data_IF_508804909554
#
_entry.id   IF_508804909554
#
_cell.length_a   1.000
_cell.length_b   1.000
_cell.length_c   1.000
_cell.angle_alpha   90.00
_cell.angle_beta   90.00
_cell.angle_gamma   90.00
#
_symmetry.space_group_name_H-M   'P 1'
#
loop_
_entity.id
_entity.type
_entity.pdbx_description
1 polymer ?
#
# COMPACT_ATOMS: atom_id res chain seq x y z
N UNK A 1 -2.50 -46.70 29.27
CA UNK A 1 -2.04 -45.64 29.42
C UNK A 1 -1.57 -45.28 27.78
N UNK A 2 -1.12 -46.03 27.09
CA UNK A 2 -0.61 -45.29 25.46
C UNK A 2 -1.64 -45.16 24.95
N UNK A 3 -3.22 -45.47 24.71
CA UNK A 3 -4.19 -45.62 23.64
C UNK A 3 -4.29 -43.65 23.59
N UNK A 4 -4.82 -42.91 25.36
CA UNK A 4 -4.75 -42.02 25.61
C UNK A 4 -3.33 -40.86 25.52
N UNK A 5 -2.42 -41.15 25.32
CA UNK A 5 -1.27 -40.56 24.97
C UNK A 5 -1.12 -40.56 23.53
N UNK A 6 -2.23 -41.12 22.89
CA UNK A 6 -1.48 -41.25 21.10
C UNK A 6 -2.54 -40.18 20.78
N UNK A 7 -3.50 -40.24 21.48
CA UNK A 7 -5.11 -39.10 21.48
C UNK A 7 -4.71 -37.99 21.59
N UNK A 8 -3.42 -37.58 22.93
CA UNK A 8 -3.15 -36.73 23.42
C UNK A 8 -2.29 -36.18 22.33
N UNK A 9 -1.32 -36.46 21.69
CA UNK A 9 0.01 -36.20 21.02
C UNK A 9 -0.99 -35.88 19.26
N UNK A 10 -1.79 -36.40 18.54
CA UNK A 10 -2.85 -36.22 17.85
C UNK A 10 -3.23 -35.39 18.22
N UNK A 11 -3.83 -34.71 19.16
CA UNK A 11 -4.59 -33.42 19.31
C UNK A 11 -3.38 -32.26 19.24
N UNK A 12 -2.38 -32.23 19.93
CA UNK A 12 -1.45 -31.34 19.58
C UNK A 12 -0.90 -31.15 18.17
N UNK A 13 -0.89 -31.98 17.52
CA UNK A 13 -0.17 -32.12 15.65
C UNK A 13 -1.36 -31.19 15.21
N UNK A 14 -2.94 -31.38 15.55
CA UNK A 14 -3.66 -30.51 14.50
C UNK A 14 -3.87 -28.72 14.82
N UNK A 15 -3.37 -28.78 16.49
CA UNK A 15 -3.05 -27.40 17.14
C UNK A 15 -2.45 -26.41 16.14
N UNK A 16 -0.84 -27.24 15.78
CA UNK A 16 -0.25 -26.15 15.31
C UNK A 16 -0.41 -26.05 13.60
N UNK A 17 -1.15 -26.73 12.88
CA UNK A 17 -1.98 -25.80 11.51
C UNK A 17 -2.86 -24.85 11.88
N UNK A 18 -3.52 -24.81 12.64
CA UNK A 18 -5.01 -23.23 12.84
C UNK A 18 -4.20 -22.26 13.12
N UNK A 19 -2.76 -21.99 13.32
CA UNK A 19 -2.23 -20.70 13.23
C UNK A 19 -1.31 -20.30 11.56
N UNK A 20 -2.27 -20.70 11.06
CA UNK A 20 -2.09 -19.80 9.40
C UNK A 20 -2.18 -18.47 9.76
N UNK A 21 -1.31 -17.35 9.69
CA UNK A 21 -1.68 -16.22 9.74
C UNK A 21 -2.27 -16.17 7.99
N UNK A 22 -3.17 -15.14 8.50
CA UNK A 22 -4.13 -14.71 7.50
C UNK A 22 -3.28 -13.56 6.29
N UNK A 23 -3.25 -13.88 5.19
CA UNK A 23 -2.87 -12.71 4.47
C UNK A 23 -3.20 -11.25 4.78
N UNK A 24 -2.83 -10.22 4.97
CA UNK A 24 -3.00 -8.66 5.41
C UNK A 24 -3.16 -8.02 3.86
N UNK A 25 -4.10 -7.49 3.61
CA UNK A 25 -4.05 -6.52 2.37
C UNK A 25 -4.11 -5.22 3.25
N UNK A 26 -3.24 -4.21 3.19
CA UNK A 26 -3.26 -3.00 3.13
C UNK A 26 -2.94 -1.75 2.08
N UNK A 27 -3.12 -0.54 2.34
CA UNK A 27 -2.92 0.15 1.25
C UNK A 27 -2.98 1.60 1.31
N UNK A 28 -2.78 2.49 0.86
CA UNK A 28 -2.78 3.82 0.92
C UNK A 28 -3.30 4.90 -0.60
N UNK A 29 -4.12 5.63 -0.45
CA UNK A 29 -4.25 6.46 -1.95
C UNK A 29 -4.21 8.12 -1.12
N UNK A 30 -3.05 8.59 -2.28
CA UNK A 30 -2.60 10.01 -1.66
C UNK A 30 -3.01 10.53 -3.14
N UNK A 31 -3.31 11.81 -3.01
CA UNK A 31 -3.72 12.60 -4.03
C UNK A 31 -2.79 13.97 -3.42
N UNK A 32 -2.28 14.76 -4.63
CA UNK A 32 -1.91 15.84 -4.67
C UNK A 32 -2.76 16.83 -5.70
N UNK A 33 -2.88 18.37 -5.07
CA UNK A 33 -3.01 19.14 -5.66
C UNK A 33 -2.65 20.27 -5.73
N UNK A 34 -1.60 20.56 -6.82
CA UNK A 34 -1.16 21.79 -6.94
C UNK A 34 -1.61 23.42 -7.81
N UNK A 35 -1.81 24.08 -6.70
CA UNK A 35 -2.11 25.46 -7.63
C UNK A 35 -1.15 26.32 -7.73
N UNK A 36 -1.14 26.62 -9.42
CA UNK A 36 -0.13 27.51 -9.76
C UNK A 36 -0.94 29.13 -10.31
N UNK A 37 0.11 29.88 -9.74
CA UNK A 37 0.11 31.29 -9.74
C UNK A 37 0.72 31.97 -10.22
N UNK A 38 0.86 32.90 -11.32
CA UNK A 38 1.99 33.61 -12.07
C UNK A 38 2.00 34.30 -11.06
N UNK A 39 3.76 34.64 -10.98
CA UNK A 39 4.33 36.02 -10.29
C UNK A 39 5.28 36.36 -10.90
N UNK A 40 5.04 37.74 -11.18
CA UNK A 40 6.30 38.39 -11.98
C UNK A 40 6.89 38.65 -11.49
N UNK A 41 7.55 38.74 -10.38
CA UNK A 41 8.23 38.92 -9.40
C UNK A 41 9.33 38.05 -9.48
N UNK A 42 9.03 36.70 -9.46
CA UNK A 42 9.84 35.38 -9.51
C UNK A 42 10.72 35.31 -10.83
N UNK A 43 9.77 35.89 -12.43
CA UNK A 43 10.40 35.94 -13.47
C UNK A 43 9.85 34.45 -14.55
N UNK A 44 8.92 33.99 -13.58
CA UNK A 44 8.32 32.63 -14.27
C UNK A 44 7.55 33.08 -15.88
N UNK A 45 7.98 33.65 -16.34
CA UNK A 45 7.34 33.78 -17.96
C UNK A 45 7.76 33.04 -18.75
N UNK A 46 7.07 32.59 -19.99
CA UNK A 46 6.93 31.71 -20.81
C UNK A 46 7.15 30.38 -20.69
N UNK A 47 6.87 29.97 -19.30
CA UNK A 47 6.79 28.43 -19.09
C UNK A 47 5.59 28.03 -19.41
N UNK A 48 5.57 26.94 -20.06
CA UNK A 48 3.86 26.04 -20.34
C UNK A 48 3.27 25.82 -19.54
N UNK A 49 3.53 25.58 -17.92
CA UNK A 49 2.90 24.94 -16.81
C UNK A 49 2.52 26.32 -16.41
N UNK A 50 3.09 27.36 -15.85
CA UNK A 50 2.46 28.34 -15.48
C UNK A 50 1.81 29.29 -16.57
N UNK A 51 2.18 29.22 -17.97
CA UNK A 51 1.06 29.82 -18.44
C UNK A 51 -0.22 29.25 -18.78
N UNK A 52 -0.63 27.97 -19.16
CA UNK A 52 -0.97 27.30 -19.62
C UNK A 52 -1.97 26.85 -18.47
N UNK A 53 -1.66 26.02 -17.55
CA UNK A 53 -2.35 25.11 -16.09
C UNK A 53 -2.05 26.04 -15.00
N UNK A 54 -3.36 26.31 -14.57
CA UNK A 54 -3.78 26.93 -13.60
C UNK A 54 -3.36 26.03 -12.13
N UNK A 55 -3.78 24.45 -12.74
CA UNK A 55 -3.86 23.52 -11.53
C UNK A 55 -2.83 22.32 -12.11
N UNK A 56 -2.44 21.42 -11.44
CA UNK A 56 -1.86 20.09 -11.50
C UNK A 56 -2.35 19.15 -10.17
N UNK A 57 -2.50 18.03 -10.99
CA UNK A 57 -3.30 17.09 -10.03
C UNK A 57 -2.13 15.70 -10.09
N UNK A 58 -1.56 15.38 -8.99
CA UNK A 58 -1.28 13.89 -9.20
C UNK A 58 -1.12 12.85 -7.98
N UNK A 59 -1.62 11.53 -8.67
CA UNK A 59 -2.10 10.29 -7.15
C UNK A 59 -1.64 9.49 -7.07
N UNK A 60 -1.28 8.68 -6.32
CA UNK A 60 -0.63 7.18 -6.14
C UNK A 60 -1.54 6.50 -5.70
N UNK A 61 -1.69 5.27 -5.85
CA UNK A 61 -2.60 3.99 -4.98
C UNK A 61 -1.16 3.39 -4.87
N UNK A 62 -0.99 2.76 -3.31
CA UNK A 62 0.26 1.67 -3.00
C UNK A 62 -1.06 0.80 -2.44
N UNK A 63 -0.66 -0.36 -2.85
CA UNK A 63 -1.59 -1.68 -2.28
C UNK A 63 -0.16 -2.65 -1.89
N UNK A 64 -0.82 -3.11 -1.22
CA UNK A 64 0.79 -4.19 0.06
C UNK A 64 -0.11 -5.30 0.32
N UNK A 65 0.64 -6.46 -0.15
CA UNK A 65 -0.25 -8.09 0.38
C UNK A 65 0.80 -8.43 1.52
N UNK A 66 0.74 -8.65 2.61
CA UNK A 66 1.33 -9.14 3.71
C UNK A 66 1.08 -11.32 3.93
N UNK A 67 1.91 -11.56 3.72
CA UNK A 67 1.93 -13.08 4.90
C UNK A 67 3.12 -13.78 5.15
N UNK A 68 2.53 -14.46 6.31
CA UNK A 68 3.86 -15.07 6.74
C UNK A 68 5.30 -14.40 6.60
N UNK A 69 5.78 -13.36 6.57
CA UNK A 69 6.65 -12.51 6.88
C UNK A 69 6.72 -12.23 5.43
N UNK A 70 6.30 -12.44 4.18
CA UNK A 70 6.90 -11.94 2.91
C UNK A 70 5.81 -10.77 2.67
N UNK A 71 6.29 -9.42 2.17
CA UNK A 71 5.31 -8.43 1.62
C UNK A 71 5.55 -8.44 -0.18
N UNK A 72 4.78 -7.86 -0.64
CA UNK A 72 4.45 -7.88 -1.78
C UNK A 72 3.55 -6.52 -2.40
N UNK A 73 4.10 -5.73 -3.15
CA UNK A 73 3.82 -4.11 -3.22
C UNK A 73 3.30 -3.71 -4.42
N UNK A 74 2.31 -3.00 -4.79
CA UNK A 74 1.59 -2.79 -6.34
C UNK A 74 2.12 -1.11 -6.25
N UNK A 75 2.18 -0.10 -7.30
CA UNK A 75 2.08 0.98 -6.76
C UNK A 75 1.14 1.46 -8.22
N UNK A 76 0.51 2.31 -8.17
CA UNK A 76 0.10 3.03 -9.76
C UNK A 76 0.13 4.56 -9.12
N UNK A 77 0.06 4.93 -10.60
CA UNK A 77 0.75 6.36 -10.63
C UNK A 77 -0.27 7.40 -11.85
N UNK A 78 -0.81 8.29 -11.33
CA UNK A 78 -1.66 9.45 -12.42
C UNK A 78 -1.23 10.47 -12.37
N UNK A 79 -1.24 11.08 -13.22
CA UNK A 79 -0.90 12.57 -13.76
C UNK A 79 -1.45 13.13 -14.68
#
# INVERSE_FOLDING_TARGET
>A
MIRKLRLFLLMMMISGFAAAQPGSLSGDLQTNVNIFQRDSAIGAYNTPLYDNYFTGIESWLNVNYSISGFTAGIRLDAF
#
